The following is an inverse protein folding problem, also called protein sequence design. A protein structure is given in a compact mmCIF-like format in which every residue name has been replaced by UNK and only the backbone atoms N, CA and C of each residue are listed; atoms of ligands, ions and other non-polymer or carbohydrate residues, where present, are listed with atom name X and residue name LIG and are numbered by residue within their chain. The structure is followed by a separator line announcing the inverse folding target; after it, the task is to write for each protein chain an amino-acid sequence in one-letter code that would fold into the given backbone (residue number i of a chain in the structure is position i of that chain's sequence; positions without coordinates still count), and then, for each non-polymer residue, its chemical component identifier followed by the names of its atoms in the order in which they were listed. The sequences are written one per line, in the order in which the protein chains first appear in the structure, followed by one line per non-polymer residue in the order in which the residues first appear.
data_IF_635966490805
#
_entry.id   IF_635966490805
#
_cell.length_a   1.000
_cell.length_b   1.000
_cell.length_c   1.000
_cell.angle_alpha   90.00
_cell.angle_beta   90.00
_cell.angle_gamma   90.00
#
_symmetry.space_group_name_H-M   'P 1'
#
loop_
_entity.id
_entity.type
_entity.pdbx_description
1 polymer ?
#
# COMPACT_ATOMS: atom_id res chain seq x y z
N UNK A 1 -11.73 24.63 -19.80
CA UNK A 1 -12.71 23.97 -19.19
C UNK A 1 -12.31 22.76 -18.27
N UNK A 2 -12.95 23.00 -17.42
CA UNK A 2 -12.54 22.55 -16.03
C UNK A 2 -13.36 21.08 -15.93
N UNK A 3 -13.76 20.37 -16.48
CA UNK A 3 -14.69 18.67 -16.81
C UNK A 3 -13.76 18.44 -17.46
N UNK A 4 -12.42 18.47 -18.78
CA UNK A 4 -11.44 18.35 -19.25
C UNK A 4 -10.35 17.99 -18.26
N UNK A 5 -10.11 18.93 -17.79
CA UNK A 5 -8.95 18.72 -16.82
C UNK A 5 -9.07 17.89 -15.82
N UNK A 6 -10.55 17.24 -15.10
CA UNK A 6 -10.69 16.66 -14.15
C UNK A 6 -10.49 14.92 -15.04
N UNK A 7 -10.93 14.87 -16.34
CA UNK A 7 -10.58 13.58 -16.94
C UNK A 7 -9.48 13.56 -17.25
N UNK A 8 -8.42 13.85 -17.80
CA UNK A 8 -6.74 13.91 -17.83
C UNK A 8 -6.46 13.75 -16.86
N UNK A 9 -6.87 14.21 -15.57
CA UNK A 9 -6.09 13.97 -14.06
C UNK A 9 -6.38 12.64 -13.61
N UNK A 10 -7.82 11.91 -14.06
CA UNK A 10 -8.04 10.67 -13.48
C UNK A 10 -7.51 9.70 -14.57
N UNK A 11 -6.78 9.77 -15.86
CA UNK A 11 -6.27 8.65 -16.82
C UNK A 11 -5.03 8.56 -16.84
N UNK A 12 -4.17 9.52 -15.89
CA UNK A 12 -2.33 9.08 -16.13
C UNK A 12 -2.56 8.36 -15.23
N UNK A 13 -1.49 6.97 -15.84
CA UNK A 13 -1.14 5.90 -14.48
C UNK A 13 0.32 6.92 -13.91
N UNK A 14 0.81 7.66 -14.36
CA UNK A 14 1.85 8.97 -13.76
C UNK A 14 1.23 9.29 -12.23
N UNK A 15 0.08 9.94 -12.27
CA UNK A 15 -0.47 10.68 -11.29
C UNK A 15 -0.92 9.35 -10.12
N UNK A 16 -1.69 8.22 -10.56
CA UNK A 16 -1.62 7.09 -9.91
C UNK A 16 -0.82 6.37 -8.74
N UNK A 17 0.43 6.86 -9.50
CA UNK A 17 1.82 6.48 -8.91
C UNK A 17 2.33 6.78 -7.70
N UNK A 18 1.78 8.69 -7.28
CA UNK A 18 2.08 9.14 -6.48
C UNK A 18 1.63 9.13 -5.34
N UNK A 19 0.49 8.18 -5.44
CA UNK A 19 -0.71 8.11 -4.12
C UNK A 19 0.38 6.72 -3.54
N UNK A 20 0.47 6.91 -2.02
CA UNK A 20 1.18 5.85 -1.54
C UNK A 20 0.85 4.65 -1.46
N UNK A 21 -0.61 4.24 -1.26
CA UNK A 21 -1.36 3.22 -0.98
C UNK A 21 -2.88 3.22 -1.37
N UNK A 22 -3.19 2.18 -1.95
CA UNK A 22 -4.30 2.11 -2.70
C UNK A 22 -5.62 0.86 -1.29
N UNK A 23 -6.49 1.70 -1.16
CA UNK A 23 -7.47 0.88 0.39
C UNK A 23 -8.53 0.96 -0.31
N UNK A 24 -9.45 -0.42 0.08
CA UNK A 24 -10.60 -0.75 -0.22
C UNK A 24 -11.25 -0.50 1.57
N UNK A 25 -12.43 0.08 1.81
CA UNK A 25 -12.78 0.65 2.64
C UNK A 25 -14.57 -1.03 2.50
N UNK A 26 -14.71 -0.89 1.65
CA UNK A 26 -16.08 -1.61 1.09
C UNK A 26 -17.61 -0.73 1.46
N UNK A 27 -18.23 -1.32 1.78
CA UNK A 27 -19.62 -1.02 1.73
C UNK A 27 -19.82 -1.27 3.40
N UNK A 28 -21.06 -0.59 4.21
CA UNK A 28 -21.44 -0.52 5.02
C UNK A 28 -22.37 -1.87 5.18
N UNK A 29 -23.04 -2.71 6.12
CA UNK A 29 -23.78 -3.70 6.43
C UNK A 29 -25.24 -2.54 6.89
N UNK A 30 -26.21 -3.30 6.35
CA UNK A 30 -27.44 -3.40 6.03
C UNK A 30 -28.06 -2.37 7.87
N UNK A 31 -27.51 -2.89 8.88
CA UNK A 31 -27.47 -2.40 10.06
C UNK A 31 -26.95 -1.61 10.40
N UNK A 32 -25.57 -1.04 9.72
CA UNK A 32 -24.59 -0.23 9.71
C UNK A 32 -25.13 1.50 8.98
N UNK A 33 -25.64 0.81 7.57
CA UNK A 33 -26.35 1.69 6.96
C UNK A 33 -27.92 2.56 7.44
N UNK A 34 -28.33 1.87 8.50
CA UNK A 34 -30.06 1.70 8.91
C UNK A 34 -29.37 3.03 9.81
N UNK A 35 -28.53 2.51 10.70
CA UNK A 35 -27.72 3.60 11.78
C UNK A 35 -27.51 4.98 11.39
N UNK A 36 -26.62 4.72 10.29
CA UNK A 36 -25.92 6.38 9.40
C UNK A 36 -27.26 6.99 9.27
N UNK A 37 -28.37 6.51 8.94
CA UNK A 37 -29.63 7.04 8.05
C UNK A 37 -30.12 7.55 9.28
N UNK A 38 -30.59 7.00 10.38
CA UNK A 38 -31.06 7.25 11.82
C UNK A 38 -30.86 8.42 12.46
N UNK A 39 -28.72 8.62 12.48
CA UNK A 39 -27.74 9.19 13.37
C UNK A 39 -28.26 10.72 12.29
N UNK A 40 -28.20 10.78 11.02
CA UNK A 40 -27.97 11.95 10.51
C UNK A 40 -28.90 12.86 10.76
N UNK A 41 -29.59 12.72 11.13
CA UNK A 41 -30.99 13.57 10.78
C UNK A 41 -30.81 15.00 11.74
N UNK A 42 -30.32 15.03 12.46
CA UNK A 42 -30.11 15.65 13.66
C UNK A 42 -28.59 16.41 14.62
N UNK A 43 -27.66 15.53 14.14
CA UNK A 43 -26.37 16.14 14.54
C UNK A 43 -25.66 15.65 13.25
N UNK A 44 -24.41 16.65 13.15
CA UNK A 44 -23.02 16.89 12.50
C UNK A 44 -22.48 16.05 12.75
N UNK A 45 -22.10 14.81 12.85
CA UNK A 45 -20.57 13.65 13.70
C UNK A 45 -19.40 14.40 13.52
N UNK A 46 -19.06 15.94 12.39
CA UNK A 46 -17.55 16.09 12.35
C UNK A 46 -17.75 17.14 13.95
N UNK A 47 -18.72 17.96 14.27
CA UNK A 47 -18.69 18.50 15.72
C UNK A 47 -18.51 17.80 16.74
N UNK A 48 -18.70 16.79 16.80
CA UNK A 48 -18.50 15.58 18.00
C UNK A 48 -17.12 15.39 18.00
N UNK A 49 -16.02 15.30 17.11
CA UNK A 49 -14.44 14.77 16.65
C UNK A 49 -13.64 15.24 17.26
N UNK A 50 -13.06 15.12 18.00
CA UNK A 50 -12.11 15.62 19.03
C UNK A 50 -10.44 15.68 18.60
N UNK A 51 -9.70 16.26 18.25
CA UNK A 51 -8.34 16.22 18.13
C UNK A 51 -7.86 15.45 19.02
N UNK A 52 -7.11 14.12 18.34
CA UNK A 52 -6.62 13.57 19.04
C UNK A 52 -4.90 12.91 18.72
N UNK A 53 -4.42 13.95 18.00
CA UNK A 53 -3.13 14.31 18.26
C UNK A 53 -2.41 15.59 17.89
N UNK A 54 -1.06 15.86 17.71
CA UNK A 54 -0.79 17.27 17.44
C UNK A 54 0.01 17.01 16.15
N UNK A 55 0.33 18.21 15.28
CA UNK A 55 1.51 18.39 14.57
C UNK A 55 3.15 17.39 14.73
N UNK A 56 3.27 18.42 15.91
CA UNK A 56 4.53 18.06 16.45
C UNK A 56 4.50 16.54 17.05
N UNK A 57 3.16 15.95 17.65
CA UNK A 57 3.39 14.54 17.79
C UNK A 57 3.94 13.58 16.73
N UNK A 58 3.14 14.06 15.30
CA UNK A 58 3.11 12.95 14.17
C UNK A 58 4.30 13.69 13.87
N UNK A 59 5.11 14.52 13.65
CA UNK A 59 6.46 15.03 13.01
C UNK A 59 7.70 13.48 13.98
N UNK A 60 7.18 13.77 15.50
CA UNK A 60 7.78 12.74 16.28
C UNK A 60 7.59 11.49 15.53
N UNK A 61 6.08 10.92 15.32
CA UNK A 61 6.12 9.44 15.02
C UNK A 61 6.62 8.98 13.68
N UNK A 62 6.66 10.30 12.32
CA UNK A 62 7.63 10.14 10.85
C UNK A 62 8.43 9.94 11.13
N UNK A 63 9.93 10.93 12.25
CA UNK A 63 11.32 10.25 12.68
C UNK A 63 11.52 9.12 13.32
N UNK A 64 10.38 8.85 14.25
CA UNK A 64 10.57 7.51 14.73
C UNK A 64 10.63 6.23 14.11
N UNK A 65 9.19 6.34 12.73
CA UNK A 65 9.15 5.35 11.91
C UNK A 65 10.71 5.55 10.95
N UNK A 66 11.24 6.80 10.59
CA UNK A 66 12.00 7.04 9.65
C UNK A 66 13.53 6.01 10.09
N UNK A 67 13.51 6.02 11.69
CA UNK A 67 14.67 5.35 11.86
C UNK A 67 14.46 3.73 12.10
N UNK A 68 13.56 2.90 11.73
CA UNK A 68 13.16 1.32 11.83
C UNK A 68 14.39 1.28 10.92
N UNK A 69 14.95 0.26 11.78
CA UNK A 69 16.23 -0.92 10.68
C UNK A 69 15.31 -1.62 9.46
N UNK A 70 16.26 -1.60 8.56
CA UNK A 70 16.05 -2.36 7.50
C UNK A 70 17.22 -3.31 7.27
N UNK A 71 17.31 -4.46 7.41
CA UNK A 71 18.53 -5.38 6.66
C UNK A 71 18.55 -5.37 5.01
N UNK A 72 20.09 -5.51 4.58
CA UNK A 72 19.95 -5.10 3.37
C UNK A 72 19.18 -6.66 2.37
N UNK A 73 19.17 -7.49 2.98
CA UNK A 73 18.36 -8.64 2.20
C UNK A 73 16.79 -8.34 2.34
N UNK A 74 16.41 -7.79 2.77
CA UNK A 74 15.00 -7.10 3.31
C UNK A 74 14.98 -6.25 1.60
N UNK A 75 15.59 -5.57 1.42
CA UNK A 75 15.73 -4.66 0.73
C UNK A 75 16.58 -5.63 -0.97
N UNK A 76 16.91 -6.60 -0.98
CA UNK A 76 17.28 -7.43 -2.32
C UNK A 76 15.48 -8.38 -2.43
N UNK A 77 15.15 -7.98 -1.38
CA UNK A 77 13.45 -8.93 -1.24
C UNK A 77 12.51 -8.15 -2.27
N UNK A 78 12.59 -6.88 -1.75
CA UNK A 78 11.43 -5.76 -2.03
C UNK A 78 12.20 -5.78 -3.81
N UNK A 79 13.42 -5.50 -4.10
CA UNK A 79 13.71 -5.48 -4.85
C UNK A 79 13.56 -6.57 -6.56
N UNK A 80 13.88 -7.88 -5.96
CA UNK A 80 13.41 -9.05 -6.46
C UNK A 80 11.62 -9.11 -6.75
N UNK A 81 10.60 -8.87 -6.08
CA UNK A 81 9.22 -8.98 -5.84
C UNK A 81 9.02 -8.00 -6.97
N UNK A 82 9.46 -6.08 -6.79
CA UNK A 82 9.01 -5.60 -8.16
C UNK A 82 10.02 -5.84 -9.21
N UNK A 83 10.72 -6.48 -9.25
CA UNK A 83 11.01 -7.20 -10.80
C UNK A 83 10.76 -8.21 -11.19
N UNK A 84 9.67 -8.93 -10.45
CA UNK A 84 9.14 -10.11 -10.88
C UNK A 84 7.72 -9.62 -11.57
N UNK A 85 7.47 -7.99 -10.62
CA UNK A 85 6.08 -7.63 -11.88
C UNK A 85 6.41 -6.79 -12.53
N UNK A 86 7.68 -6.29 -12.98
CA UNK A 86 8.37 -6.10 -14.31
C UNK A 86 8.47 -7.35 -15.45
N UNK A 87 9.16 -8.20 -14.95
CA UNK A 87 9.16 -9.93 -15.86
C UNK A 87 7.75 -10.20 -16.54
N UNK A 88 7.04 -9.81 -15.96
CA UNK A 88 5.54 -10.82 -15.84
C UNK A 88 4.74 -10.71 -17.10
N UNK A 89 4.61 -11.71 -17.89
CA UNK A 89 4.20 -11.60 -18.83
C UNK A 89 2.82 -11.42 -18.94
N UNK A 90 2.15 -11.05 -17.95
CA UNK A 90 0.47 -10.09 -17.98
C UNK A 90 0.86 -8.61 -17.85
N UNK A 91 2.14 -7.74 -17.48
CA UNK A 91 1.68 -6.98 -17.25
C UNK A 91 2.43 -6.00 -18.26
N UNK A 92 1.84 -4.99 -18.34
CA UNK A 92 2.88 -4.07 -19.61
C UNK A 92 3.73 -2.87 -18.91
N UNK A 93 3.51 -2.66 -17.39
CA UNK A 93 3.82 -1.14 -16.64
C UNK A 93 4.04 -2.01 -15.60
N UNK A 94 5.19 -2.64 -14.85
CA UNK A 94 5.37 -3.05 -13.37
C UNK A 94 5.54 -1.87 -12.63
N UNK A 95 5.99 -2.29 -11.15
CA UNK A 95 6.14 -1.35 -10.06
C UNK A 95 7.10 -0.80 -10.27
N UNK A 96 7.11 0.53 -10.37
CA UNK A 96 8.46 1.70 -10.64
C UNK A 96 9.23 1.55 -9.23
N UNK A 97 10.02 2.33 -9.25
CA UNK A 97 11.18 2.73 -8.00
C UNK A 97 10.65 3.61 -7.27
N UNK A 98 9.85 4.45 -7.55
CA UNK A 98 9.14 4.90 -6.58
C UNK A 98 8.01 4.18 -5.85
N UNK A 99 7.14 3.40 -6.04
CA UNK A 99 6.92 2.12 -5.31
C UNK A 99 7.73 0.98 -4.69
N UNK A 100 8.64 0.89 -4.82
CA UNK A 100 9.63 0.14 -4.27
C UNK A 100 9.93 0.65 -3.19
N UNK A 101 10.45 2.27 -3.36
CA UNK A 101 10.29 3.47 -1.98
C UNK A 101 9.14 3.34 -1.05
N UNK A 102 7.94 3.19 -1.60
CA UNK A 102 6.87 3.59 -0.76
C UNK A 102 6.38 2.10 -0.18
N UNK A 103 6.97 0.87 -0.82
CA UNK A 103 7.11 -0.69 -0.07
C UNK A 103 7.64 -0.72 1.16
N UNK A 104 8.82 0.00 1.17
CA UNK A 104 9.49 0.47 2.10
C UNK A 104 9.30 1.11 3.41
N UNK A 105 8.69 1.88 2.85
CA UNK A 105 8.18 3.04 3.72
C UNK A 105 7.06 2.62 4.49
N UNK A 106 5.99 1.83 3.86
CA UNK A 106 5.22 1.15 4.15
C UNK A 106 5.49 -0.34 5.03
N UNK A 107 6.36 -0.65 4.99
CA UNK A 107 6.58 -1.66 5.89
C UNK A 107 7.39 -1.60 7.26
N UNK A 108 8.24 -0.51 7.12
CA UNK A 108 8.71 0.24 8.52
C UNK A 108 7.61 0.41 9.40
N UNK A 109 6.59 1.43 8.69
CA UNK A 109 5.41 1.69 9.42
C UNK A 109 4.63 0.46 10.35
N UNK A 110 4.66 -0.59 9.48
CA UNK A 110 3.85 -1.88 9.66
C UNK A 110 4.89 -2.57 10.88
N UNK A 111 6.16 -2.38 10.66
CA UNK A 111 7.04 -2.97 11.82
C UNK A 111 6.70 -2.06 12.92
N UNK A 112 6.29 -0.42 12.96
CA UNK A 112 6.48 0.20 14.30
C UNK A 112 5.20 -0.07 14.73
N UNK A 113 4.07 -0.41 14.27
CA UNK A 113 2.48 -0.70 14.68
C UNK A 113 2.64 -1.66 15.29
N UNK A 114 4.02 -2.42 15.17
CA UNK A 114 3.61 -4.32 15.41
C UNK A 114 5.04 -3.76 16.62
N UNK A 115 5.05 -2.79 17.35
CA UNK A 115 6.41 -2.53 18.30
C UNK A 115 7.32 -2.92 18.59
N UNK A 116 8.04 -2.86 17.05
CA UNK A 116 9.11 -3.87 16.39
C UNK A 116 10.13 -2.31 15.75
N UNK A 117 11.42 -2.32 16.16
CA UNK A 117 12.71 -1.51 15.36
C UNK A 117 12.98 -2.18 14.32
N UNK A 118 13.07 -2.94 13.67
CA UNK A 118 13.05 -3.73 11.76
C UNK A 118 12.15 -4.18 11.76
N UNK A 119 12.20 -4.28 10.37
CA UNK A 119 11.43 -4.76 9.23
C UNK A 119 11.93 -6.09 9.44
N UNK A 120 10.47 -7.22 9.01
CA UNK A 120 10.49 -8.73 8.57
C UNK A 120 10.41 -8.93 7.17
N UNK A 121 10.24 -9.51 6.81
CA UNK A 121 9.56 -10.26 5.11
C UNK A 121 7.71 -10.01 4.90
N UNK A 122 7.51 -10.41 6.80
CA UNK A 122 5.86 -10.35 6.47
C UNK A 122 5.65 -8.78 6.53
N UNK A 123 6.15 -8.31 7.42
CA UNK A 123 5.82 -6.58 6.60
C UNK A 123 6.05 -5.85 5.66
N UNK A 124 6.45 -6.33 4.56
CA UNK A 124 6.34 -6.20 2.98
C UNK A 124 5.67 -7.10 2.45
N UNK A 125 5.39 -8.65 2.75
CA UNK A 125 4.10 -9.14 2.32
C UNK A 125 2.89 -8.82 2.86
N UNK A 126 2.66 -7.91 4.12
CA UNK A 126 0.98 -7.21 4.67
C UNK A 126 1.12 -5.79 3.70
N UNK A 127 2.14 -5.09 3.44
CA UNK A 127 2.16 -3.84 2.61
C UNK A 127 2.25 -3.69 1.00
N UNK A 128 2.63 -4.64 0.57
CA UNK A 128 2.67 -5.16 -0.79
C UNK A 128 2.10 -4.91 -1.83
N UNK A 129 0.11 -5.43 -1.93
CA UNK A 129 -0.75 -5.73 -2.40
C UNK A 129 -1.06 -4.50 -2.84
N UNK A 130 -1.51 -3.62 -1.39
CA UNK A 130 -2.10 -2.32 -1.17
C UNK A 130 -1.18 -0.64 -1.83
N UNK A 131 0.25 -1.24 -1.76
CA UNK A 131 0.80 -0.45 -2.34
C UNK A 131 1.80 -0.37 -3.68
N UNK A 132 1.00 -1.97 -4.75
CA UNK A 132 1.36 -1.86 -5.68
C UNK A 132 0.32 -2.49 -6.35
N UNK A 133 -0.76 -2.33 -6.01
CA UNK A 133 -1.94 -2.72 -7.29
C UNK A 133 -2.58 -1.81 -8.04
N UNK A 134 -2.39 -0.60 -7.49
CA UNK A 134 -2.71 0.79 -8.30
C UNK A 134 -1.64 1.04 -9.49
N UNK A 135 -0.53 0.58 -9.23
CA UNK A 135 0.76 0.68 -10.24
C UNK A 135 1.17 0.18 -11.19
N UNK A 136 0.30 -1.16 -11.46
CA UNK A 136 0.61 -2.48 -12.60
C UNK A 136 -0.46 -1.97 -13.77
N UNK A 137 -0.29 -1.80 -14.63
CA UNK A 137 -0.96 -1.95 -16.05
C UNK A 137 -0.84 -3.13 -16.31
N UNK A 138 -1.80 -4.03 -16.52
CA UNK A 138 -2.18 -5.19 -16.95
C UNK A 138 -2.62 -4.96 -18.82
N UNK A 139 -1.69 -6.02 -19.82
CA UNK A 139 -1.40 -6.01 -21.16
C UNK A 139 -3.31 -6.91 -21.26
N UNK A 140 -3.42 -6.70 -22.85
CA UNK A 140 -5.08 -7.27 -23.04
C UNK A 140 -4.92 -8.92 -23.00
N UNK A 141 -3.23 -9.32 -22.82
CA UNK A 141 -3.34 -10.82 -22.58
C UNK A 141 -4.13 -11.20 -21.31
N UNK A 142 -3.51 -10.16 -20.22
CA UNK A 142 -4.57 -10.56 -18.75
C UNK A 142 -5.83 -10.64 -18.76
N UNK A 143 -6.40 -9.20 -19.66
CA UNK A 143 -7.82 -9.12 -19.81
C UNK A 143 -8.43 -10.41 -20.65
N UNK A 144 -7.98 -11.36 -20.88
CA UNK A 144 -8.49 -12.36 -22.04
C UNK A 144 -8.51 -13.33 -20.59
N UNK A 145 -8.19 -13.39 -20.28
CA UNK A 145 -7.23 -14.49 -19.03
C UNK A 145 -8.16 -14.35 -17.58
N UNK A 146 -8.89 -13.04 -17.60
CA UNK A 146 -9.35 -12.57 -16.42
C UNK A 146 -8.33 -12.34 -14.78
N UNK A 147 -6.92 -12.26 -15.74
CA UNK A 147 -5.84 -11.96 -14.58
C UNK A 147 -6.03 -10.71 -13.72
N UNK A 148 -6.34 -10.23 -12.48
CA UNK A 148 -6.28 -9.22 -12.25
C UNK A 148 -4.89 -8.32 -11.46
N UNK A 149 -4.40 -7.57 -11.21
CA UNK A 149 -4.03 -7.09 -10.69
C UNK A 149 -3.26 -7.68 -9.24
N UNK A 150 -4.60 -7.68 -8.42
CA UNK A 150 -4.16 -8.29 -7.36
C UNK A 150 -3.73 -9.76 -6.89
N UNK A 151 -4.62 -10.20 -8.14
CA UNK A 151 -3.69 -12.02 -8.54
C UNK A 151 -2.50 -11.73 -8.91
N UNK A 152 -2.27 -11.25 -9.58
CA UNK A 152 -0.81 -11.08 -9.61
C UNK A 152 0.36 -11.00 -8.83
N UNK A 153 -0.54 -9.76 -8.15
CA UNK A 153 0.90 -9.62 -6.77
C UNK A 153 0.68 -10.52 -5.85
N UNK A 154 -0.22 -11.74 -5.39
CA UNK A 154 -0.50 -12.49 -4.39
C UNK A 154 0.78 -13.56 -5.35
N UNK A 155 0.45 -13.56 -6.70
CA UNK A 155 1.16 -15.03 -7.28
C UNK A 155 2.78 -14.42 -6.91
N UNK A 156 3.17 -13.39 -7.45
CA UNK A 156 4.51 -12.82 -7.31
C UNK A 156 4.94 -13.08 -6.30
N UNK A 157 4.43 -12.76 -4.93
CA UNK A 157 4.63 -12.93 -3.21
C UNK A 157 4.91 -14.38 -3.13
N UNK A 158 4.12 -15.10 -3.76
CA UNK A 158 4.18 -16.65 -3.39
C UNK A 158 5.30 -17.22 -3.91
N UNK A 159 5.91 -16.65 -5.15
CA UNK A 159 6.87 -17.24 -6.00
C UNK A 159 8.68 -16.98 -5.41
N UNK A 160 8.35 -15.99 -4.27
CA UNK A 160 9.76 -15.37 -3.56
C UNK A 160 9.95 -16.18 -2.40
N UNK A 161 11.11 -16.57 -2.22
CA UNK A 161 11.19 -17.21 -1.28
C UNK A 161 11.69 -16.16 -0.10
N UNK A 162 10.97 -16.10 0.88
CA UNK A 162 10.97 -15.21 2.25
C UNK A 162 12.30 -15.44 3.01
N UNK A 163 12.77 -14.09 3.07
CA UNK A 163 14.06 -14.42 3.95
C UNK A 163 14.41 -15.22 5.06
N UNK A 164 15.04 -15.61 6.03
CA UNK A 164 14.72 -16.19 7.30
C UNK A 164 15.14 -15.21 8.46
N UNK A 165 13.99 -14.92 8.95
CA UNK A 165 14.37 -13.93 10.12
C UNK A 165 15.02 -14.02 11.05
N UNK A 166 15.68 -15.51 11.41
CA UNK A 166 16.72 -15.10 12.32
C UNK A 166 18.16 -14.52 12.33
N UNK A 167 18.03 -13.96 11.45
CA UNK A 167 19.27 -13.26 10.94
C UNK A 167 19.36 -11.44 11.36
N UNK A 168 17.60 -10.79 11.64
CA UNK A 168 17.51 -10.09 11.55
C UNK A 168 16.80 -9.50 13.13
N UNK A 169 17.37 -9.98 13.91
CA UNK A 169 17.57 -9.94 15.48
C UNK A 169 19.15 -9.86 16.19
N UNK A 170 20.16 -10.09 15.65
CA UNK A 170 21.42 -9.94 15.60
C UNK A 170 21.92 -8.30 15.86
N UNK A 171 21.55 -7.51 16.72
CA UNK A 171 22.41 -6.32 17.07
C UNK A 171 22.93 -6.75 18.59
#
# INVERSE_FOLDING_TARGET
DRRQRQMCIRDSASQLDRFMLQLSMGYPNRASTAALLKDRHHVDPLSACQTVTSPAELEKLIAEVSNIHVADRIYDYIAELVDLTRSNAYVTLGVSPRGALAVTRAAKANAYLEGRDYVIPDDVCAVFPDVCVHRLILNSKARLQDYTAALILQNVLTSVQKPDVREFSSK
#
